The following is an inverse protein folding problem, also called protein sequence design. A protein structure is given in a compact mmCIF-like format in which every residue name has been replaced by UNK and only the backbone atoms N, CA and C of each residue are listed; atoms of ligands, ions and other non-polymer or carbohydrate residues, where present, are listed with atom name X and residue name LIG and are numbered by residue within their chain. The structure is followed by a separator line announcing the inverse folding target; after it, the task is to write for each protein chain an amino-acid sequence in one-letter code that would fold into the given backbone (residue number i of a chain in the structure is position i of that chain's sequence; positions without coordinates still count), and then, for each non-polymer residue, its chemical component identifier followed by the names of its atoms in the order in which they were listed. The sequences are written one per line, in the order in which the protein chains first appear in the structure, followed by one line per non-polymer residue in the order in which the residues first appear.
data_IF_024692723915
#
_entry.id   IF_024692723915
#
_cell.length_a   1.000
_cell.length_b   1.000
_cell.length_c   1.000
_cell.angle_alpha   90.00
_cell.angle_beta   90.00
_cell.angle_gamma   90.00
#
_symmetry.space_group_name_H-M   'P 1'
#
loop_
_entity.id
_entity.type
_entity.pdbx_description
1 polymer ?
#
# COMPACT_ATOMS: atom_id res chain seq x y z
N UNK A 1 9.65 12.93 -82.75
CA UNK A 1 8.92 11.46 -81.82
C UNK A 1 8.64 11.43 -80.47
N UNK A 2 8.22 12.48 -79.98
CA UNK A 2 7.92 12.81 -78.82
C UNK A 2 6.69 13.49 -78.06
N UNK A 3 5.22 12.64 -78.86
CA UNK A 3 4.06 13.39 -78.64
C UNK A 3 3.24 11.95 -78.47
N UNK A 4 4.03 10.62 -78.17
CA UNK A 4 2.59 9.21 -78.07
C UNK A 4 3.20 9.09 -76.85
N UNK A 5 3.87 9.06 -75.92
CA UNK A 5 4.00 8.62 -74.40
C UNK A 5 2.75 9.62 -73.45
N UNK A 6 2.62 10.75 -73.88
CA UNK A 6 1.81 11.57 -72.92
C UNK A 6 0.34 11.20 -73.41
N UNK A 7 -0.20 10.79 -74.06
CA UNK A 7 -1.43 10.19 -74.37
C UNK A 7 -1.67 8.72 -73.78
N UNK A 8 -0.55 7.62 -73.10
CA UNK A 8 -0.96 6.83 -72.76
C UNK A 8 -0.87 6.53 -71.00
N UNK A 9 -0.60 8.05 -70.71
CA UNK A 9 -0.12 8.26 -69.12
C UNK A 9 -1.80 8.38 -68.73
N UNK A 10 -2.51 9.77 -69.40
CA UNK A 10 -3.25 10.02 -68.99
C UNK A 10 -5.08 9.30 -69.16
N UNK A 11 -4.73 8.09 -69.66
CA UNK A 11 -5.67 7.02 -70.02
C UNK A 11 -5.27 6.27 -68.21
N UNK A 12 -4.44 5.91 -67.86
CA UNK A 12 -4.00 5.38 -66.23
C UNK A 12 -4.84 6.30 -65.52
N UNK A 13 -4.54 7.58 -65.34
CA UNK A 13 -4.98 8.39 -64.68
C UNK A 13 -6.93 8.80 -64.40
N UNK A 14 -7.53 8.33 -64.58
CA UNK A 14 -8.85 8.33 -65.52
C UNK A 14 -9.32 6.54 -64.65
N UNK A 15 -8.40 5.78 -64.09
CA UNK A 15 -9.32 4.46 -63.31
C UNK A 15 -9.24 4.80 -61.78
N UNK A 16 -9.07 6.06 -61.11
CA UNK A 16 -9.16 6.64 -59.81
C UNK A 16 -10.21 7.65 -59.34
N UNK A 17 -11.32 7.65 -60.53
CA UNK A 17 -12.78 7.87 -60.32
C UNK A 17 -13.68 7.32 -59.85
N UNK A 18 -14.02 6.18 -59.69
CA UNK A 18 -14.95 5.26 -59.48
C UNK A 18 -15.10 3.72 -58.73
N UNK A 19 -14.34 4.58 -57.33
CA UNK A 19 -14.70 3.49 -55.99
C UNK A 19 -14.18 4.32 -54.65
N UNK A 20 -15.52 5.47 -54.81
CA UNK A 20 -15.84 6.32 -53.52
C UNK A 20 -16.62 5.85 -52.65
N UNK A 21 -17.54 4.82 -52.65
CA UNK A 21 -19.00 4.24 -52.33
C UNK A 21 -18.46 3.18 -51.03
N UNK A 22 -19.29 3.60 -50.02
CA UNK A 22 -20.07 2.94 -48.66
C UNK A 22 -18.52 2.31 -47.77
N UNK A 23 -18.95 3.41 -46.28
CA UNK A 23 -18.13 3.41 -45.55
C UNK A 23 -18.46 4.61 -44.30
N UNK A 24 -19.18 5.47 -44.23
CA UNK A 24 -19.60 6.10 -43.35
C UNK A 24 -19.99 5.05 -42.29
N UNK A 25 -19.19 5.11 -41.45
CA UNK A 25 -19.43 4.40 -40.00
C UNK A 25 -19.67 5.60 -38.97
N UNK A 26 -20.73 5.79 -38.58
CA UNK A 26 -21.14 7.11 -37.95
C UNK A 26 -20.61 6.20 -36.60
N UNK A 27 -19.32 7.05 -36.48
CA UNK A 27 -18.70 6.53 -35.01
C UNK A 27 -20.05 7.22 -33.68
N UNK A 28 -20.84 6.10 -33.49
CA UNK A 28 -21.43 6.40 -32.37
C UNK A 28 -20.95 6.11 -31.53
N UNK A 29 -20.90 7.59 -30.44
CA UNK A 29 -19.97 8.24 -29.67
C UNK A 29 -20.79 6.74 -28.30
N UNK A 30 -19.84 6.25 -27.97
CA UNK A 30 -20.24 5.39 -26.84
C UNK A 30 -20.13 6.49 -25.94
N UNK A 31 -21.64 7.04 -25.57
CA UNK A 31 -21.76 7.70 -24.75
C UNK A 31 -21.72 6.25 -23.46
N UNK A 32 -20.40 6.23 -22.64
CA UNK A 32 -20.43 5.30 -21.43
C UNK A 32 -21.61 6.10 -20.71
N UNK A 33 -22.65 6.03 -20.07
CA UNK A 33 -23.75 6.15 -19.60
C UNK A 33 -23.22 5.61 -18.44
N UNK A 34 -22.51 6.40 -17.34
CA UNK A 34 -22.29 6.41 -16.50
C UNK A 34 -23.54 6.40 -15.33
N UNK A 35 -23.65 5.12 -15.86
CA UNK A 35 -25.04 4.37 -14.78
C UNK A 35 -24.80 4.16 -13.22
N UNK A 36 -24.87 5.78 -12.44
CA UNK A 36 -24.65 5.21 -10.94
C UNK A 36 -25.56 4.31 -10.17
N UNK A 37 -24.42 3.15 -10.14
CA UNK A 37 -25.26 2.54 -9.30
C UNK A 37 -25.88 2.87 -7.96
N UNK A 38 -26.91 3.49 -8.00
CA UNK A 38 -27.11 4.04 -6.71
C UNK A 38 -27.15 3.44 -5.67
N UNK A 39 -26.07 4.15 -4.70
CA UNK A 39 -25.86 3.56 -3.36
C UNK A 39 -27.29 3.45 -2.40
N UNK A 40 -28.39 3.69 -2.82
CA UNK A 40 -29.59 3.77 -2.10
C UNK A 40 -30.09 2.43 -1.18
N UNK A 41 -29.43 2.20 -0.04
CA UNK A 41 -29.64 1.51 0.87
C UNK A 41 -28.19 1.15 1.36
N UNK A 42 -26.67 1.28 1.04
CA UNK A 42 -25.79 1.13 1.83
C UNK A 42 -25.74 2.00 3.27
N UNK A 43 -25.46 1.48 3.79
CA UNK A 43 -25.06 2.37 5.51
C UNK A 43 -24.33 3.62 5.01
N UNK A 44 -24.83 4.65 5.58
CA UNK A 44 -23.83 5.29 5.24
C UNK A 44 -22.76 5.68 6.30
N UNK A 45 -22.98 5.02 7.39
CA UNK A 45 -22.11 5.08 8.76
C UNK A 45 -22.05 3.18 9.21
N UNK A 46 -20.90 2.82 9.80
CA UNK A 46 -20.43 1.68 10.10
C UNK A 46 -20.48 2.15 11.20
N UNK A 47 -21.36 1.24 12.33
CA UNK A 47 -21.27 1.25 13.91
C UNK A 47 -20.13 -0.33 14.12
N UNK A 48 -19.63 -0.36 15.53
CA UNK A 48 -18.98 -1.59 16.10
C UNK A 48 -17.43 -1.55 15.14
N UNK A 49 -17.09 -0.48 15.28
CA UNK A 49 -15.41 -0.60 14.70
C UNK A 49 -14.47 -1.46 15.63
N UNK A 50 -13.80 -2.52 15.64
CA UNK A 50 -12.59 -2.94 16.41
C UNK A 50 -11.69 -2.15 16.76
N UNK A 51 -11.34 -1.62 18.03
CA UNK A 51 -10.23 -0.80 17.90
C UNK A 51 -9.03 -1.44 19.41
N UNK A 52 -7.30 -1.28 18.41
CA UNK A 52 -6.55 -1.68 19.48
C UNK A 52 -6.81 -0.57 20.74
N UNK A 53 -6.76 -1.37 21.93
CA UNK A 53 -6.55 -0.92 23.35
C UNK A 53 -4.94 -0.76 23.43
N UNK A 54 -4.76 0.17 24.69
CA UNK A 54 -3.06 0.72 24.96
C UNK A 54 -2.38 -0.91 25.59
N UNK A 55 -3.43 -1.38 26.32
CA UNK A 55 -3.06 -2.79 26.99
C UNK A 55 -2.63 -3.53 26.05
N UNK A 56 -3.52 -3.54 24.60
CA UNK A 56 -3.50 -4.96 23.65
C UNK A 56 -1.79 -3.90 23.45
N UNK A 57 -1.48 -2.58 22.83
CA UNK A 57 -0.37 -2.51 22.32
C UNK A 57 0.85 -2.65 23.19
N UNK A 58 0.62 -2.34 24.20
CA UNK A 58 1.73 -2.99 25.44
C UNK A 58 2.25 -4.08 25.39
N UNK A 59 1.10 -4.70 25.28
CA UNK A 59 1.36 -6.42 25.24
C UNK A 59 2.20 -6.30 23.81
N UNK A 60 1.80 -6.49 22.74
CA UNK A 60 3.01 -6.30 21.52
C UNK A 60 3.95 -5.60 21.77
N UNK A 61 4.26 -4.68 22.11
CA UNK A 61 5.88 -3.90 22.55
C UNK A 61 6.38 -5.19 23.67
N UNK A 62 5.71 -5.33 24.57
CA UNK A 62 6.83 -6.19 25.65
C UNK A 62 6.93 -8.16 24.87
N UNK A 63 5.95 -8.21 23.90
CA UNK A 63 6.41 -9.43 23.10
C UNK A 63 7.58 -9.73 22.48
N UNK A 64 7.60 -8.20 21.89
CA UNK A 64 8.59 -7.98 20.91
C UNK A 64 9.88 -7.54 21.00
N UNK A 65 10.19 -6.78 22.40
CA UNK A 65 10.69 -6.49 23.14
C UNK A 65 12.27 -7.52 23.41
N UNK A 66 11.45 -9.00 24.32
CA UNK A 66 11.44 -10.29 24.55
C UNK A 66 12.35 -10.97 23.26
N UNK A 67 11.64 -10.54 21.93
CA UNK A 67 12.30 -11.19 20.55
C UNK A 67 13.22 -10.47 20.52
N UNK A 68 13.20 -9.63 20.58
CA UNK A 68 14.83 -8.69 20.20
C UNK A 68 16.28 -9.37 21.24
N UNK A 69 15.40 -9.19 22.42
CA UNK A 69 16.68 -9.27 23.42
C UNK A 69 16.98 -11.22 23.09
N UNK A 70 15.87 -11.89 22.74
CA UNK A 70 16.20 -13.35 21.98
C UNK A 70 17.39 -13.38 20.73
N UNK A 71 17.24 -12.49 20.34
CA UNK A 71 17.97 -12.14 18.90
C UNK A 71 19.56 -11.19 19.21
N UNK A 72 19.63 -10.57 20.08
CA UNK A 72 20.71 -10.22 20.80
C UNK A 72 20.48 -8.48 20.00
N UNK A 73 19.81 -8.20 19.57
CA UNK A 73 19.48 -6.81 18.78
C UNK A 73 18.71 -5.72 20.02
N UNK A 74 19.31 -4.34 19.52
CA UNK A 74 18.94 -3.46 20.00
C UNK A 74 17.88 -2.39 19.28
N UNK A 75 16.62 -2.11 19.57
CA UNK A 75 15.69 -1.92 18.57
C UNK A 75 14.45 -0.77 19.17
N UNK A 76 13.96 0.08 18.04
CA UNK A 76 12.57 0.91 18.75
C UNK A 76 11.57 -0.08 18.42
N UNK A 77 10.29 0.12 18.86
CA UNK A 77 9.17 -0.46 18.64
C UNK A 77 8.21 0.56 18.68
N UNK A 78 7.25 0.63 18.17
CA UNK A 78 6.00 1.85 18.07
C UNK A 78 5.03 0.81 17.92
N UNK A 79 3.69 1.08 18.01
CA UNK A 79 2.20 0.33 17.83
C UNK A 79 1.29 1.38 17.86
N UNK A 80 0.82 1.35 16.79
CA UNK A 80 -0.23 2.40 16.06
C UNK A 80 -1.62 2.16 16.15
N UNK A 81 -2.81 3.23 16.32
CA UNK A 81 -4.47 2.45 16.10
C UNK A 81 -4.32 2.24 14.84
N UNK A 82 -5.52 1.85 13.99
CA UNK A 82 -5.83 1.83 12.57
C UNK A 82 -6.10 2.98 11.67
N UNK A 83 -5.64 4.35 12.56
CA UNK A 83 -5.88 5.33 11.86
C UNK A 83 -4.09 6.17 11.78
N UNK A 84 -3.40 5.37 11.99
CA UNK A 84 -1.94 5.48 12.55
C UNK A 84 -1.09 6.57 13.50
N UNK A 85 -2.05 6.48 14.42
CA UNK A 85 -2.07 7.51 15.70
C UNK A 85 -1.12 6.68 16.53
N UNK A 86 -0.12 7.30 17.43
CA UNK A 86 0.66 6.25 18.43
C UNK A 86 0.28 5.81 19.51
N UNK A 87 -0.03 4.52 19.63
CA UNK A 87 -0.60 4.71 20.93
C UNK A 87 0.27 3.85 21.84
N UNK A 88 1.77 2.97 21.95
CA UNK A 88 2.56 2.51 22.78
C UNK A 88 4.03 2.83 21.76
N UNK A 89 5.03 2.53 22.80
CA UNK A 89 6.23 3.35 22.25
C UNK A 89 7.19 2.27 23.37
N UNK A 90 8.31 2.24 22.79
CA UNK A 90 9.76 1.58 23.08
C UNK A 90 10.56 1.71 22.70
N UNK A 91 12.23 2.17 23.42
CA UNK A 91 13.40 2.23 22.58
C UNK A 91 13.88 1.55 23.60
N UNK A 92 14.82 0.35 23.57
CA UNK A 92 15.66 -0.24 24.19
C UNK A 92 17.25 0.67 24.46
N UNK A 93 17.60 0.63 25.51
CA UNK A 93 18.74 0.45 25.96
C UNK A 93 19.87 0.39 24.66
N UNK A 94 20.68 0.63 24.59
CA UNK A 94 21.17 0.99 22.98
C UNK A 94 20.92 0.83 21.69
N UNK A 95 19.73 0.84 21.39
CA UNK A 95 18.76 1.15 20.37
C UNK A 95 19.36 2.52 19.40
N UNK A 96 19.39 2.63 18.29
CA UNK A 96 19.93 3.74 17.57
C UNK A 96 18.47 4.68 17.51
N UNK A 97 19.31 5.94 18.37
CA UNK A 97 18.33 7.09 18.27
C UNK A 97 17.09 7.58 17.39
N UNK A 98 18.55 7.02 15.61
CA UNK A 98 17.73 8.19 14.54
C UNK A 98 16.65 6.96 14.16
N UNK A 99 16.66 5.85 14.67
CA UNK A 99 15.06 4.94 14.58
C UNK A 99 13.89 4.65 14.66
N UNK A 100 13.59 5.70 16.01
CA UNK A 100 12.50 6.60 16.93
C UNK A 100 11.71 6.90 15.63
N UNK A 101 12.06 7.25 14.62
CA UNK A 101 10.93 8.07 13.74
C UNK A 101 10.77 6.99 12.53
N UNK A 102 11.66 6.28 12.35
CA UNK A 102 11.44 5.09 10.79
C UNK A 102 10.74 4.29 11.85
N UNK A 103 10.75 3.55 13.03
CA UNK A 103 10.05 2.83 13.74
C UNK A 103 8.18 3.34 13.60
N UNK A 104 8.21 4.84 13.85
CA UNK A 104 6.85 5.14 13.96
C UNK A 104 6.00 5.12 12.51
N UNK A 105 7.03 5.71 11.66
CA UNK A 105 6.58 5.76 10.12
C UNK A 105 6.40 4.11 9.21
N UNK A 106 7.30 2.96 9.65
CA UNK A 106 7.03 2.12 9.25
C UNK A 106 5.94 1.18 10.16
N UNK A 107 5.16 1.63 11.38
CA UNK A 107 3.70 1.46 11.98
C UNK A 107 2.61 1.93 11.21
N UNK A 108 3.07 3.16 11.17
CA UNK A 108 1.78 4.27 10.37
C UNK A 108 1.94 3.51 9.19
N UNK A 109 2.86 3.30 7.96
CA UNK A 109 2.55 3.05 6.78
C UNK A 109 1.99 1.63 7.00
N UNK A 110 1.94 0.53 8.16
CA UNK A 110 1.36 -0.18 7.41
C UNK A 110 0.33 -0.55 7.80
N UNK A 111 -0.51 0.56 8.77
CA UNK A 111 -1.40 1.06 9.37
C UNK A 111 -2.33 1.28 8.33
N UNK A 112 -2.29 2.63 7.58
CA UNK A 112 -2.33 3.37 6.89
C UNK A 112 -2.78 2.77 5.44
N UNK A 113 -1.46 1.89 4.86
CA UNK A 113 -1.91 0.91 3.89
C UNK A 113 -2.60 -0.51 3.64
N UNK A 114 -3.13 -0.45 5.49
CA UNK A 114 -3.63 -2.14 5.42
C UNK A 114 -2.52 -3.30 4.67
N UNK A 115 -1.47 -2.72 5.00
CA UNK A 115 -0.79 -3.96 4.86
C UNK A 115 0.72 -3.82 4.89
N UNK A 116 1.74 -4.87 5.35
CA UNK A 116 3.44 -5.33 5.61
C UNK A 116 3.96 -3.90 4.42
N UNK A 117 4.96 -2.72 5.56
CA UNK A 117 6.00 -2.50 4.95
C UNK A 117 7.11 -3.03 4.50
N UNK A 118 7.74 -2.70 3.29
CA UNK A 118 9.02 -3.97 2.65
C UNK A 118 9.10 -3.25 1.31
N UNK A 119 9.81 -3.98 0.53
CA UNK A 119 10.31 -3.64 -0.84
C UNK A 119 8.68 -3.57 -1.82
N UNK A 120 8.81 -2.40 -2.78
CA UNK A 120 7.51 -3.00 -3.86
C UNK A 120 7.46 -4.31 -4.85
N UNK A 121 6.79 -4.76 -4.88
CA UNK A 121 7.09 -6.15 -5.76
C UNK A 121 7.65 -6.28 -7.29
N UNK A 122 7.87 -4.88 -7.69
CA UNK A 122 8.77 -4.75 -8.18
C UNK A 122 10.34 -4.78 -8.24
N UNK A 123 10.90 -5.25 -7.07
CA UNK A 123 12.05 -4.70 -7.15
C UNK A 123 13.16 -5.06 -8.26
N UNK A 124 12.90 -5.59 -9.14
CA UNK A 124 13.58 -5.81 -10.44
C UNK A 124 13.14 -4.94 -11.69
N UNK A 125 12.20 -4.26 -11.48
CA UNK A 125 11.78 -3.07 -12.42
C UNK A 125 11.68 -1.86 -11.22
N UNK A 126 12.15 -1.62 -10.58
CA UNK A 126 12.22 -0.15 -10.01
C UNK A 126 12.34 0.84 -11.05
N UNK A 127 11.56 1.25 -11.94
CA UNK A 127 11.79 2.16 -13.04
C UNK A 127 11.93 3.33 -12.03
N UNK A 128 12.31 4.26 -12.85
CA UNK A 128 12.43 6.03 -12.31
C UNK A 128 11.19 6.18 -11.62
N UNK A 129 10.16 5.84 -12.29
CA UNK A 129 8.76 6.19 -11.67
C UNK A 129 8.08 6.09 -10.77
N UNK A 130 8.46 4.59 -10.41
CA UNK A 130 8.00 4.22 -9.15
C UNK A 130 8.56 4.56 -8.26
N UNK A 131 9.96 4.88 -8.31
CA UNK A 131 10.69 5.71 -7.29
C UNK A 131 10.63 7.24 -6.72
N UNK A 132 10.05 7.67 -7.61
CA UNK A 132 9.56 9.06 -7.67
C UNK A 132 7.97 8.63 -7.09
N UNK A 133 7.09 8.03 -7.45
CA UNK A 133 6.10 7.92 -6.84
C UNK A 133 5.97 7.33 -5.19
N UNK A 134 7.31 6.61 -4.85
CA UNK A 134 7.18 6.60 -3.46
C UNK A 134 7.97 7.84 -2.40
N UNK A 135 8.87 8.76 -3.20
CA UNK A 135 9.26 10.05 -2.32
C UNK A 135 8.08 10.88 -2.66
N UNK A 136 7.39 10.84 -3.69
CA UNK A 136 6.38 11.76 -3.68
C UNK A 136 4.98 11.14 -2.68
N UNK A 137 4.81 10.15 -2.05
CA UNK A 137 4.08 9.34 -1.73
C UNK A 137 4.50 9.68 -0.02
N UNK A 138 5.81 9.82 0.38
CA UNK A 138 6.35 10.16 1.87
C UNK A 138 6.13 11.44 1.65
N UNK A 139 6.23 12.20 0.63
CA UNK A 139 6.12 13.60 1.08
C UNK A 139 4.64 14.23 0.95
N UNK A 140 4.17 13.79 0.34
CA UNK A 140 2.17 14.58 0.01
C UNK A 140 1.41 13.54 1.41
N UNK A 141 2.33 12.60 2.51
CA UNK A 141 1.78 11.92 3.67
C UNK A 141 2.15 12.69 4.73
N UNK A 142 3.15 13.73 4.42
CA UNK A 142 3.98 14.17 5.85
C UNK A 142 5.29 13.59 6.87
N UNK A 143 5.60 12.25 5.83
CA UNK A 143 6.84 11.65 6.28
C UNK A 143 5.98 10.10 6.82
N UNK A 144 4.99 10.02 6.80
CA UNK A 144 4.09 8.90 7.13
C UNK A 144 3.98 7.62 6.25
N UNK A 145 4.69 7.73 5.13
CA UNK A 145 4.54 6.33 4.28
C UNK A 145 6.29 6.18 3.80
N UNK A 146 6.63 4.53 4.08
CA UNK A 146 7.78 3.84 3.72
C UNK A 146 7.41 2.72 3.25
N UNK A 147 8.41 2.21 2.35
CA UNK A 147 8.92 0.77 1.97
C UNK A 147 10.04 -0.02 2.61
N UNK A 148 10.26 0.72 3.86
CA UNK A 148 11.90 0.38 4.64
C UNK A 148 11.00 -1.10 5.53
N UNK A 149 11.14 -1.83 5.15
CA UNK A 149 10.70 -3.65 6.18
C UNK A 149 10.85 -3.11 7.53
N UNK A 150 9.60 -3.86 8.40
CA UNK A 150 9.45 -3.89 9.98
C UNK A 150 8.30 -3.31 9.85
N UNK A 151 7.83 -3.04 9.50
CA UNK A 151 5.97 -3.10 10.12
C UNK A 151 5.15 -3.55 9.35
N UNK A 152 3.84 -3.98 10.08
CA UNK A 152 3.30 -5.01 10.24
C UNK A 152 2.07 -4.70 10.84
N UNK A 153 0.65 -5.33 9.79
CA UNK A 153 -0.60 -4.56 10.20
C UNK A 153 -1.11 -5.49 11.54
N UNK A 154 -1.98 -5.21 12.66
CA UNK A 154 -2.44 -6.07 13.75
C UNK A 154 -3.88 -6.17 13.20
N UNK A 155 -4.34 -7.14 12.78
CA UNK A 155 -5.28 -7.90 11.94
C UNK A 155 -6.67 -8.52 13.50
N UNK A 156 -7.29 -8.28 13.54
CA UNK A 156 -8.69 -8.91 14.06
C UNK A 156 -10.07 -9.08 13.17
N UNK A 157 -10.44 -10.31 12.87
CA UNK A 157 -11.80 -10.24 12.32
C UNK A 157 -11.62 -9.71 10.82
N UNK A 158 -10.10 -9.79 10.09
CA UNK A 158 -9.95 -9.19 8.77
C UNK A 158 -10.04 -7.98 8.59
N UNK A 159 -10.46 -6.94 9.96
CA UNK A 159 -10.22 -5.34 9.94
C UNK A 159 -8.51 -5.55 10.53
N UNK A 160 -7.71 -4.33 9.82
CA UNK A 160 -7.00 -3.70 10.38
C UNK A 160 -7.38 -2.63 11.85
N UNK A 161 -6.92 -2.73 12.35
CA UNK A 161 -7.58 -2.49 14.44
C UNK A 161 -6.04 -1.65 14.83
N UNK A 162 -4.75 -1.91 14.12
CA UNK A 162 -3.35 -1.04 14.20
C UNK A 162 -2.60 -1.75 13.88
N UNK A 163 -1.37 -1.48 13.67
CA UNK A 163 0.21 -1.97 13.72
C UNK A 163 1.43 -1.57 14.49
N UNK A 164 1.92 -2.73 14.18
CA UNK A 164 3.39 -2.30 15.00
C UNK A 164 4.70 -2.02 14.26
N UNK A 165 5.76 -1.27 14.20
CA UNK A 165 6.71 -1.03 13.54
C UNK A 165 7.79 -0.85 14.30
N UNK A 166 9.07 -1.71 14.16
CA UNK A 166 9.97 -1.80 14.50
C UNK A 166 11.53 -1.13 13.30
N UNK A 167 12.45 -0.79 14.69
CA UNK A 167 13.19 0.26 13.92
C UNK A 167 14.59 0.11 14.87
N UNK A 168 15.72 -0.46 13.81
CA UNK A 168 17.17 -0.53 14.74
C UNK A 168 18.35 -1.82 14.18
N UNK A 169 17.72 -2.63 13.49
CA UNK A 169 18.59 -3.70 13.02
C UNK A 169 18.35 -3.83 11.62
N UNK A 170 18.42 -5.24 11.01
CA UNK A 170 18.35 -5.18 9.66
C UNK A 170 16.72 -5.17 9.54
N UNK A 171 16.20 -5.09 8.07
CA UNK A 171 15.26 -4.98 7.88
C UNK A 171 14.28 -6.33 8.20
N UNK A 172 15.02 -7.37 7.71
CA UNK A 172 14.91 -8.99 7.96
C UNK A 172 14.35 -9.33 9.38
N UNK A 173 15.31 -8.55 10.32
CA UNK A 173 15.62 -8.41 11.69
C UNK A 173 13.91 -8.24 12.53
N UNK A 174 14.39 -6.71 12.22
CA UNK A 174 13.15 -5.80 12.63
C UNK A 174 11.63 -6.39 12.10
N UNK A 175 11.65 -6.49 11.07
CA UNK A 175 10.24 -7.77 10.57
C UNK A 175 10.10 -8.92 11.47
N UNK A 176 10.77 -9.70 12.08
CA UNK A 176 10.94 -11.15 12.64
C UNK A 176 10.48 -10.65 14.27
N UNK A 177 10.80 -8.95 14.43
CA UNK A 177 10.46 -8.61 15.66
C UNK A 177 8.81 -8.42 15.98
N UNK A 178 8.79 -7.39 14.88
CA UNK A 178 7.58 -7.30 14.83
C UNK A 178 6.45 -8.07 14.57
N UNK A 179 6.59 -8.89 13.80
CA UNK A 179 5.63 -10.71 13.90
C UNK A 179 5.61 -10.91 15.07
N UNK A 180 6.48 -11.45 15.94
CA UNK A 180 6.43 -12.03 17.10
C UNK A 180 5.72 -11.01 18.16
N UNK A 181 5.47 -9.73 17.97
CA UNK A 181 4.47 -8.95 18.95
C UNK A 181 2.96 -8.84 18.31
N UNK A 182 2.99 -9.10 17.14
CA UNK A 182 1.29 -9.36 15.94
C UNK A 182 0.64 -10.62 16.72
N UNK A 183 1.64 -12.05 16.55
CA UNK A 183 1.28 -13.18 17.01
C UNK A 183 0.61 -13.28 18.13
N UNK A 184 1.44 -12.71 19.49
CA UNK A 184 1.11 -13.00 20.54
C UNK A 184 -0.07 -12.30 20.63
N UNK A 185 -0.72 -11.03 20.06
CA UNK A 185 -1.86 -10.52 19.94
C UNK A 185 -3.16 -11.27 19.38
N UNK A 186 -3.13 -12.01 17.96
CA UNK A 186 -3.53 -13.01 17.47
C UNK A 186 -3.58 -14.14 18.46
N UNK A 187 -2.99 -14.60 19.10
CA UNK A 187 -3.03 -15.34 20.27
C UNK A 187 -4.12 -15.10 21.19
N UNK A 188 -3.74 -13.93 21.70
CA UNK A 188 -5.01 -13.46 22.67
C UNK A 188 -6.17 -13.40 21.88
N UNK A 189 -6.61 -12.70 21.04
CA UNK A 189 -7.85 -12.44 20.08
C UNK A 189 -8.51 -13.93 19.93
N UNK A 190 -7.81 -14.79 20.27
CA UNK A 190 -8.45 -16.63 19.63
C UNK A 190 -8.66 -17.17 21.34
N UNK A 191 -7.69 -16.63 22.55
CA UNK A 191 -8.58 -17.02 23.85
C UNK A 191 -9.54 -15.91 24.31
N UNK A 192 -10.02 -14.88 23.77
CA UNK A 192 -11.00 -14.27 24.49
C UNK A 192 -12.17 -14.40 23.95
N UNK A 193 -13.79 -14.89 25.00
CA UNK A 193 -14.93 -15.24 24.29
C UNK A 193 -15.50 -13.96 23.46
N UNK A 194 -15.67 -13.91 22.77
CA UNK A 194 -16.64 -12.84 21.89
C UNK A 194 -17.88 -12.74 22.49
N UNK A 195 -17.93 -11.58 23.20
CA UNK A 195 -19.19 -11.24 23.83
C UNK A 195 -19.69 -10.54 22.98
N UNK A 196 -21.06 -10.70 22.49
CA UNK A 196 -21.86 -10.26 21.62
C UNK A 196 -22.49 -8.57 22.01
#
# INVERSE_FOLDING_TARGET
MFRSEIQRLAIRAWSIVLLVLVGATTAAGQTNSFTAASNDGQPLVRTNRAQLTLAGAERAVVASRKQAEVMGVQVNIAVVDDGGHLLAFARMDGARPGSVYTSITKATSAATKRGATGPLPSADAVDAHLSLAVENAAAVSGGKFTTLKGGLPIMYNDQVIGAIGVGGATGEQDAEVAATGVAELSKAFASTPQSD
#
